data_IF_550860425036
#
_entry.id   IF_550860425036
#
_cell.length_a   1.000
_cell.length_b   1.000
_cell.length_c   1.000
_cell.angle_alpha   90.00
_cell.angle_beta   90.00
_cell.angle_gamma   90.00
#
_symmetry.space_group_name_H-M   'P 1'
#
loop_
_entity.id
_entity.type
_entity.pdbx_description
1 polymer ?
#
# COMPACT_ATOMS: atom_id res chain seq x y z
N UNK A 1 14.64 10.01 -15.97
CA UNK A 1 13.89 8.90 -16.33
C UNK A 1 12.80 8.88 -16.66
N UNK A 2 12.50 7.34 -17.26
CA UNK A 2 11.30 7.01 -17.87
C UNK A 2 10.31 6.67 -16.77
N UNK A 3 9.15 7.66 -16.60
CA UNK A 3 7.91 7.26 -16.10
C UNK A 3 7.58 6.19 -15.40
N UNK A 4 7.81 5.37 -16.24
CA UNK A 4 7.33 4.02 -16.33
C UNK A 4 8.17 3.13 -15.57
N UNK A 5 9.40 3.24 -15.64
CA UNK A 5 10.37 2.58 -14.80
C UNK A 5 10.30 3.23 -13.51
N UNK A 6 10.62 4.97 -13.12
CA UNK A 6 10.53 4.85 -11.93
C UNK A 6 8.48 4.47 -11.27
N UNK A 7 7.62 4.44 -11.59
CA UNK A 7 6.53 4.05 -11.62
C UNK A 7 6.89 2.38 -10.98
N UNK A 8 7.13 1.57 -12.11
CA UNK A 8 7.65 0.24 -11.61
C UNK A 8 8.47 -0.01 -10.41
N UNK A 9 9.20 0.81 -10.08
CA UNK A 9 10.12 1.19 -9.37
C UNK A 9 9.96 1.38 -7.47
N UNK A 10 8.81 2.19 -8.16
CA UNK A 10 7.72 2.37 -6.57
C UNK A 10 7.16 1.20 -6.02
N UNK A 11 6.25 0.66 -7.30
CA UNK A 11 5.77 -0.70 -6.97
C UNK A 11 6.28 -1.63 -6.35
N UNK A 12 7.80 -2.14 -6.95
CA UNK A 12 8.92 -2.74 -5.93
C UNK A 12 8.95 -2.35 -4.97
N UNK A 13 9.36 -1.40 -4.70
CA UNK A 13 9.75 -1.29 -3.33
C UNK A 13 8.95 -1.02 -2.15
N UNK A 14 7.42 -0.73 -2.69
CA UNK A 14 6.58 -1.00 -2.22
C UNK A 14 5.57 -2.31 -1.25
N UNK A 15 5.77 -3.48 -2.94
CA UNK A 15 6.16 -4.99 -2.16
C UNK A 15 6.79 -5.50 -1.54
N UNK A 16 8.24 -5.22 -1.59
CA UNK A 16 9.50 -5.22 -0.80
C UNK A 16 9.00 -4.56 0.94
N UNK A 17 8.25 -3.72 0.93
CA UNK A 17 7.98 -3.03 2.28
C UNK A 17 6.77 -3.96 2.93
N UNK A 18 5.19 -3.94 2.10
CA UNK A 18 4.57 -4.86 2.67
C UNK A 18 4.73 -6.13 2.75
N UNK A 19 6.01 -7.14 2.22
CA UNK A 19 6.31 -8.73 2.58
C UNK A 19 6.94 -8.49 3.84
N UNK A 20 7.81 -6.84 4.14
CA UNK A 20 8.91 -7.51 5.48
C UNK A 20 8.23 -6.77 6.66
N UNK A 21 6.82 -5.97 6.53
CA UNK A 21 5.88 -5.39 7.47
C UNK A 21 5.26 -6.91 8.50
N UNK A 22 5.10 -6.90 9.44
CA UNK A 22 5.43 -7.73 10.65
C UNK A 22 4.51 -7.56 11.77
N UNK A 23 4.64 -5.82 12.41
CA UNK A 23 4.01 -5.58 13.31
C UNK A 23 3.35 -3.93 12.90
N UNK A 24 1.44 -4.45 13.42
CA UNK A 24 0.87 -3.01 13.10
C UNK A 24 1.70 -2.03 13.60
N UNK A 25 1.81 -1.81 14.46
CA UNK A 25 2.09 -0.91 15.85
C UNK A 25 3.38 0.39 15.25
N UNK A 26 4.92 -1.14 14.51
CA UNK A 26 5.83 -0.23 14.02
C UNK A 26 5.47 0.30 12.51
N UNK A 27 4.82 -1.12 11.63
CA UNK A 27 5.11 -0.74 10.34
C UNK A 27 4.58 -0.32 9.87
N UNK A 28 2.81 -0.14 10.22
CA UNK A 28 1.91 1.10 9.43
C UNK A 28 2.18 2.19 8.92
N UNK A 29 3.14 3.17 9.43
CA UNK A 29 3.71 3.87 8.89
C UNK A 29 4.08 4.00 7.53
N UNK A 30 5.29 3.22 8.06
CA UNK A 30 6.40 2.53 6.85
C UNK A 30 5.35 2.42 5.90
N UNK A 31 4.69 1.30 6.09
CA UNK A 31 3.65 1.05 4.60
C UNK A 31 2.90 2.39 3.68
N UNK A 32 2.00 2.72 4.70
CA UNK A 32 1.30 3.86 4.32
C UNK A 32 2.26 5.12 3.82
N UNK A 33 3.17 5.21 4.10
CA UNK A 33 4.35 6.18 3.03
C UNK A 33 5.20 6.02 1.99
N UNK A 34 5.06 4.51 2.01
CA UNK A 34 5.46 4.43 0.26
C UNK A 34 4.09 4.07 -0.37
N UNK A 35 2.92 3.75 0.28
CA UNK A 35 1.42 3.94 -0.66
C UNK A 35 1.54 4.84 -1.08
N UNK A 36 1.70 5.87 -0.29
CA UNK A 36 1.36 7.47 -0.79
C UNK A 36 2.66 7.93 -1.70
N UNK A 37 3.83 8.10 -1.57
CA UNK A 37 4.88 8.25 -2.32
C UNK A 37 4.14 7.49 -3.70
N UNK A 38 3.56 6.52 -4.22
CA UNK A 38 2.85 5.99 -4.98
C UNK A 38 2.11 6.83 -5.66
N UNK A 39 1.41 7.63 -4.77
CA UNK A 39 0.45 8.60 -5.00
C UNK A 39 0.77 9.62 -5.86
N UNK A 40 2.04 10.49 -5.49
CA UNK A 40 2.91 11.85 -5.73
C UNK A 40 2.23 12.27 -6.98
N UNK A 41 2.39 10.40 -7.96
CA UNK A 41 2.23 10.56 -9.21
C UNK A 41 0.71 10.92 -9.42
N UNK A 42 -0.12 12.24 -10.36
CA UNK A 42 -1.29 12.33 -10.55
C UNK A 42 -2.02 11.50 -11.33
N UNK A 43 -3.10 11.57 -11.18
CA UNK A 43 -4.23 10.30 -12.55
C UNK A 43 -4.05 10.86 -13.53
N UNK A 44 -2.89 11.77 -14.41
CA UNK A 44 -2.41 12.34 -16.04
C UNK A 44 -1.28 11.70 -15.89
N UNK A 45 -0.32 11.54 -14.82
CA UNK A 45 0.76 10.92 -15.01
C UNK A 45 0.32 9.27 -15.35
N UNK A 46 -0.37 8.84 -14.60
CA UNK A 46 -0.94 7.52 -15.00
C UNK A 46 -1.44 7.25 -16.16
N UNK A 47 -2.18 8.23 -16.78
CA UNK A 47 -2.54 7.76 -17.99
C UNK A 47 -1.97 8.02 -19.14
N UNK A 48 -0.68 9.15 -18.91
CA UNK A 48 0.34 9.15 -19.63
C UNK A 48 0.66 7.94 -20.32
N UNK A 49 1.54 6.87 -18.71
CA UNK A 49 1.76 5.60 -18.89
C UNK A 49 1.07 4.61 -19.54
N UNK A 50 -0.47 4.52 -19.53
CA UNK A 50 -1.22 4.13 -20.74
C UNK A 50 -0.60 4.49 -22.23
N UNK A 51 -0.30 5.82 -22.64
CA UNK A 51 -0.31 5.64 -24.09
C UNK A 51 1.76 5.18 -24.44
N UNK A 52 2.00 4.92 -23.08
CA UNK A 52 3.47 4.50 -23.28
C UNK A 52 3.44 3.04 -23.22
N UNK A 53 3.06 2.51 -22.14
CA UNK A 53 3.25 1.00 -22.32
C UNK A 53 2.34 0.40 -23.51
N UNK A 54 1.42 0.93 -24.35
CA UNK A 54 0.49 0.60 -25.30
C UNK A 54 1.99 0.74 -26.33
N UNK A 55 2.65 1.46 -26.12
CA UNK A 55 3.85 1.80 -27.38
C UNK A 55 4.73 1.08 -26.98
N UNK A 56 5.02 0.12 -25.98
CA UNK A 56 6.14 -1.25 -25.54
C UNK A 56 6.15 -2.46 -25.03
N UNK A 57 5.06 -2.33 -24.56
CA UNK A 57 4.97 -3.83 -24.06
C UNK A 57 3.29 -4.61 -24.05
N UNK A 58 2.46 -3.70 -24.80
CA UNK A 58 0.98 -3.99 -24.70
C UNK A 58 -0.16 -4.47 -23.68
N UNK A 59 0.75 -4.85 -22.49
CA UNK A 59 0.05 -5.94 -21.68
C UNK A 59 0.12 -4.75 -20.14
N UNK A 60 0.95 -3.90 -20.14
CA UNK A 60 0.85 -3.54 -18.64
C UNK A 60 0.25 -1.96 -18.57
N UNK A 61 -0.75 -2.16 -17.34
CA UNK A 61 -1.85 -0.67 -17.55
C UNK A 61 -0.81 -0.05 -16.28
N UNK A 62 -0.67 1.24 -16.81
CA UNK A 62 -0.08 2.44 -15.80
C UNK A 62 -1.67 2.97 -14.78
N UNK A 63 -3.13 2.84 -15.31
CA UNK A 63 -4.30 2.48 -14.38
C UNK A 63 -4.42 1.93 -13.46
N UNK A 64 -3.72 0.59 -13.50
CA UNK A 64 -3.53 -0.34 -12.31
C UNK A 64 -3.14 0.07 -11.37
N UNK A 65 -1.83 0.51 -11.27
CA UNK A 65 -0.55 0.77 -10.55
C UNK A 65 -1.75 1.89 -9.79
N UNK A 66 -2.42 3.35 -10.39
CA UNK A 66 -3.16 4.15 -9.65
C UNK A 66 -3.63 3.66 -8.86
N UNK A 67 -4.72 2.83 -9.35
CA UNK A 67 -6.10 2.23 -8.56
C UNK A 67 -5.69 1.56 -7.49
N UNK A 68 -3.98 0.54 -7.63
CA UNK A 68 -3.65 -0.39 -6.73
C UNK A 68 -3.57 0.92 -5.22
N UNK A 69 -2.54 2.06 -5.94
CA UNK A 69 -2.22 2.60 -4.85
C UNK A 69 -3.41 3.51 -4.19
N UNK A 70 -3.99 4.05 -4.82
CA UNK A 70 -5.12 4.47 -4.06
C UNK A 70 -5.70 3.76 -3.13
N UNK A 71 -6.30 2.45 -3.73
CA UNK A 71 -7.19 1.50 -2.99
C UNK A 71 -6.16 1.38 -1.87
N UNK A 72 -5.01 0.42 -1.78
CA UNK A 72 -4.66 0.01 -0.48
C UNK A 72 -4.20 1.67 0.66
N UNK A 73 -3.59 2.52 -0.23
CA UNK A 73 -3.46 3.78 0.59
C UNK A 73 -5.02 3.80 1.88
N UNK A 74 -6.26 3.87 0.62
CA UNK A 74 -7.42 4.10 1.55
C UNK A 74 -7.46 2.66 2.86
N UNK A 75 -7.14 1.89 2.13
CA UNK A 75 -7.61 0.72 3.15
C UNK A 75 -6.52 0.91 4.49
N UNK A 76 -5.57 1.30 4.66
CA UNK A 76 -4.42 0.78 5.37
C UNK A 76 -4.90 2.26 6.27
N UNK A 77 -5.28 3.28 5.44
CA UNK A 77 -5.76 4.89 6.56
C UNK A 77 -6.51 4.35 7.58
N UNK A 78 -7.92 3.28 7.33
CA UNK A 78 -8.82 2.80 8.02
C UNK A 78 -8.42 2.29 9.41
N UNK A 79 -7.17 1.40 9.07
CA UNK A 79 -6.10 0.82 10.53
C UNK A 79 -5.57 1.80 11.23
N UNK A 80 -5.61 2.84 10.88
CA UNK A 80 -4.59 3.49 11.58
C UNK A 80 -4.93 4.21 12.88
N UNK A 81 -6.38 4.20 12.98
CA UNK A 81 -7.31 4.94 14.17
C UNK A 81 -7.09 4.81 15.33
N UNK A 82 -5.83 4.04 16.05
CA UNK A 82 -5.60 3.96 17.42
C UNK A 82 -3.78 3.77 17.67
N UNK A 83 -3.52 5.70 17.56
CA UNK A 83 -2.43 5.89 18.15
C UNK A 83 -2.31 6.90 19.90
N UNK A 84 -3.59 7.38 19.43
CA UNK A 84 -4.09 8.30 20.50
C UNK A 84 -4.59 8.29 21.88
N UNK A 85 -5.11 6.78 22.03
CA UNK A 85 -5.69 6.60 23.01
C UNK A 85 -4.82 6.04 24.09
N UNK A 86 -4.68 7.10 24.94
CA UNK A 86 -4.17 6.63 26.62
C UNK A 86 -4.74 5.32 27.21
N UNK A 87 -3.98 4.45 27.50
CA UNK A 87 -4.70 3.12 28.12
C UNK A 87 -5.15 3.35 29.82
N UNK A 88 -6.42 3.86 30.45
CA UNK A 88 -6.64 3.71 31.82
C UNK A 88 -6.34 2.13 31.91
N UNK A 89 -5.99 2.07 33.41
CA UNK A 89 -6.03 0.40 33.80
C UNK A 89 -7.41 -0.47 33.36
N UNK A 90 -8.34 -0.05 33.80
CA UNK A 90 -9.90 -0.52 32.85
C UNK A 90 -9.79 -0.80 31.45
N UNK A 91 -9.22 -0.06 31.19
CA UNK A 91 -9.08 0.06 29.04
C UNK A 91 -7.89 -0.84 28.66
N UNK A 92 -7.01 -1.19 29.36
CA UNK A 92 -5.90 -1.84 28.95
C UNK A 92 -6.06 -2.89 28.19
N UNK A 93 -7.33 -3.79 28.78
CA UNK A 93 -7.85 -5.39 28.27
C UNK A 93 -8.27 -4.90 26.86
N UNK A 94 -9.00 -3.89 26.71
CA UNK A 94 -10.18 -3.90 25.84
C UNK A 94 -8.94 -3.23 24.64
N UNK A 95 -8.17 -2.29 25.38
CA UNK A 95 -6.85 -1.73 24.09
C UNK A 95 -6.14 -2.87 23.19
N UNK A 96 -5.56 -3.87 24.41
CA UNK A 96 -4.92 -4.79 23.77
C UNK A 96 -5.73 -5.68 22.84
N UNK A 97 -7.14 -6.12 23.12
CA UNK A 97 -7.89 -7.08 22.06
C UNK A 97 -8.02 -5.78 21.08
N UNK A 98 -8.13 -4.86 20.78
CA UNK A 98 -8.88 -4.40 19.59
C UNK A 98 -6.89 -4.25 18.90
N UNK A 99 -5.58 -3.71 19.36
CA UNK A 99 -4.67 -3.79 19.07
C UNK A 99 -4.14 -5.07 17.78
N UNK A 100 -4.94 -6.74 19.13
CA UNK A 100 -4.72 -8.03 18.39
C UNK A 100 -5.32 -8.05 16.96
N UNK A 101 -6.96 -7.77 17.03
CA UNK A 101 -7.91 -7.43 15.96
C UNK A 101 -7.42 -6.68 15.02
N UNK A 102 -6.40 -5.23 14.65
CA UNK A 102 -5.79 -4.60 13.93
C UNK A 102 -4.73 -4.87 13.21
N UNK A 103 -3.66 -5.83 14.42
CA UNK A 103 -2.56 -6.84 14.11
C UNK A 103 -3.30 -7.65 12.96
N UNK A 104 -3.88 -8.42 13.12
CA UNK A 104 -4.80 -9.05 12.17
C UNK A 104 -5.22 -9.02 11.12
N UNK A 105 -5.81 -8.07 11.16
CA UNK A 105 -5.93 -6.88 9.71
C UNK A 105 -5.43 -6.38 9.16
N UNK A 106 -4.47 -5.81 9.66
CA UNK A 106 -2.80 -5.64 8.86
C UNK A 106 -2.06 -6.14 8.34
N UNK A 107 -1.87 -7.52 8.60
CA UNK A 107 -1.75 -9.00 7.68
C UNK A 107 -1.90 -9.14 6.36
N UNK A 108 -3.44 -9.66 6.75
CA UNK A 108 -4.06 -9.67 6.21
C UNK A 108 -3.89 -8.81 4.62
N UNK A 109 -4.36 -7.37 5.03
CA UNK A 109 -4.33 -6.03 4.01
C UNK A 109 -2.51 -5.89 3.56
N UNK A 110 -1.46 -6.51 4.07
CA UNK A 110 -0.13 -6.87 3.57
C UNK A 110 -0.12 -7.98 2.55
N UNK A 111 -0.80 -8.97 2.79
CA UNK A 111 -0.93 -10.11 1.72
C UNK A 111 -2.12 -9.79 1.02
N UNK A 112 -2.86 -9.21 1.01
CA UNK A 112 -3.47 -8.63 -0.33
C UNK A 112 -3.22 -7.74 -1.45
N UNK A 113 -2.69 -6.60 -0.51
CA UNK A 113 -1.74 -5.82 -1.41
C UNK A 113 -0.30 -6.39 -1.86
N UNK A 114 0.57 -7.00 -1.39
CA UNK A 114 1.26 -7.78 -2.09
C UNK A 114 1.18 -8.84 -3.32
N UNK A 115 -0.13 -9.15 -2.77
CA UNK A 115 -0.71 -10.04 -4.12
C UNK A 115 -1.10 -9.22 -5.52
N UNK A 116 -1.86 -8.64 -5.07
CA UNK A 116 -1.94 -7.49 -6.16
C UNK A 116 -0.94 -6.86 -7.20
N UNK A 117 0.17 -6.15 -6.31
CA UNK A 117 1.16 -5.73 -6.71
C UNK A 117 2.10 -6.53 -7.64
N UNK A 118 2.30 -7.49 -6.95
CA UNK A 118 3.00 -8.82 -7.79
C UNK A 118 2.01 -9.51 -9.27
N UNK A 119 0.94 -9.28 -9.00
CA UNK A 119 -0.26 -9.61 -10.42
C UNK A 119 0.34 -8.28 -11.53
N UNK A 120 0.10 -7.10 -10.92
CA UNK A 120 0.71 -6.08 -11.77
C UNK A 120 1.77 -6.30 -12.47
N UNK A 121 2.52 -6.40 -11.87
CA UNK A 121 3.98 -6.69 -12.09
C UNK A 121 4.60 -7.70 -13.12
N UNK A 122 3.29 -8.81 -13.17
CA UNK A 122 3.60 -9.46 -14.10
C UNK A 122 2.72 -9.79 -15.38
N UNK A 123 1.49 -9.01 -15.58
CA UNK A 123 0.91 -8.39 -16.24
C UNK A 123 1.33 -7.21 -17.24
#
# INVERSE_FOLDING_TARGET
MDLFNEAKKKLEETIQVLQNAQDYLQDIKPVLHKLNEGLQFTKQHYSELNSQALAQTHTFKGSDMYFYFMRFTHQFFNIVNIVNTLPNTDYYEKFLSIVNIRQQKFLELCQEAKQKGEEILKN
#
